data_IF_546941132264
#
_entry.id   IF_546941132264
#
_cell.length_a   1.000
_cell.length_b   1.000
_cell.length_c   1.000
_cell.angle_alpha   90.00
_cell.angle_beta   90.00
_cell.angle_gamma   90.00
#
_symmetry.space_group_name_H-M   'P 1'
#
loop_
_entity.id
_entity.type
_entity.pdbx_description
1 polymer ?
#
# COMPACT_ATOMS: atom_id res chain seq x y z
N UNK A 1 21.98 -22.11 -11.83
CA UNK A 1 22.32 -21.32 -10.90
C UNK A 1 20.72 -20.70 -11.15
N UNK A 2 20.62 -21.01 -9.44
CA UNK A 2 18.99 -20.69 -9.06
C UNK A 2 18.83 -19.71 -8.61
N UNK A 3 17.49 -19.00 -9.26
CA UNK A 3 16.61 -17.84 -9.32
C UNK A 3 16.33 -17.73 -7.53
N UNK A 4 16.81 -16.74 -6.79
CA UNK A 4 15.92 -17.04 -5.50
C UNK A 4 14.99 -15.79 -5.39
N UNK A 5 14.21 -15.75 -5.45
CA UNK A 5 13.19 -14.87 -5.43
C UNK A 5 13.15 -14.43 -3.97
N UNK A 6 13.72 -13.23 -3.95
CA UNK A 6 13.47 -12.13 -2.60
C UNK A 6 12.07 -11.37 -2.12
N UNK A 7 11.20 -11.32 -1.58
CA UNK A 7 10.00 -11.14 -1.06
C UNK A 7 9.75 -10.06 -0.16
N UNK A 8 8.82 -9.12 0.05
CA UNK A 8 8.07 -8.30 1.44
C UNK A 8 6.40 -9.09 1.29
N UNK A 9 6.64 -9.98 2.24
CA UNK A 9 5.58 -10.20 2.52
C UNK A 9 4.70 -9.91 3.86
N UNK A 10 3.28 -9.23 3.81
CA UNK A 10 2.29 -8.73 4.25
C UNK A 10 1.15 -9.01 4.55
N UNK A 11 0.19 -8.74 5.40
CA UNK A 11 -1.38 -8.98 5.43
C UNK A 11 -2.36 -7.91 4.77
N UNK A 12 -3.23 -8.55 4.31
CA UNK A 12 -4.52 -7.82 4.19
C UNK A 12 -5.27 -8.58 4.69
N UNK A 13 -5.89 -7.75 5.77
CA UNK A 13 -6.93 -8.77 6.50
C UNK A 13 -6.46 -10.02 6.98
N UNK A 14 -7.17 -11.31 6.85
CA UNK A 14 -6.37 -12.81 7.34
C UNK A 14 -5.44 -13.24 6.16
N UNK A 15 -5.74 -12.65 5.13
CA UNK A 15 -4.78 -12.94 4.16
C UNK A 15 -3.52 -12.70 3.64
N UNK A 16 -2.32 -13.54 2.98
CA UNK A 16 -1.02 -13.24 3.29
C UNK A 16 -1.34 -13.00 1.69
N UNK A 17 -0.32 -11.94 1.68
CA UNK A 17 0.16 -11.23 0.13
C UNK A 17 1.61 -11.28 0.18
N UNK A 18 2.68 -11.44 -0.91
CA UNK A 18 3.51 -10.94 -1.08
C UNK A 18 3.65 -9.99 -2.52
N UNK A 19 5.27 -9.08 -2.47
CA UNK A 19 5.78 -8.65 -3.70
C UNK A 19 7.26 -8.69 -3.97
N UNK A 20 7.51 -8.95 -5.54
CA UNK A 20 9.18 -8.82 -4.98
C UNK A 20 9.30 -7.96 -4.96
N UNK A 21 10.92 -8.06 -4.07
CA UNK A 21 11.35 -6.91 -2.92
C UNK A 21 12.03 -5.48 -4.12
N UNK A 22 12.70 -6.33 -5.35
CA UNK A 22 12.95 -5.14 -6.10
C UNK A 22 12.07 -4.26 -6.70
N UNK A 23 10.01 -4.54 -6.22
CA UNK A 23 9.63 -3.62 -6.62
C UNK A 23 9.06 -2.81 -5.48
N UNK A 24 10.09 -2.87 -4.77
CA UNK A 24 9.71 -2.41 -3.25
C UNK A 24 10.59 -0.83 -3.07
N UNK A 25 10.34 0.58 -2.75
CA UNK A 25 11.20 1.59 -2.35
C UNK A 25 11.17 1.36 -1.07
N UNK A 26 10.09 1.55 0.02
CA UNK A 26 9.96 1.47 1.68
C UNK A 26 9.03 1.29 1.99
N UNK A 27 8.86 0.93 3.30
CA UNK A 27 7.31 0.99 3.50
C UNK A 27 7.52 2.03 4.89
N UNK A 28 6.11 3.01 5.05
CA UNK A 28 6.17 3.69 5.92
C UNK A 28 5.03 3.64 6.81
N UNK A 29 4.86 4.51 8.30
CA UNK A 29 3.69 4.44 8.52
C UNK A 29 2.60 5.22 8.10
N UNK A 30 1.25 4.87 8.24
CA UNK A 30 0.50 5.27 7.85
C UNK A 30 0.20 7.06 8.29
N UNK A 31 -0.16 7.58 6.86
CA UNK A 31 -0.29 9.37 7.09
C UNK A 31 -1.94 9.73 6.31
N UNK A 32 -2.05 10.50 7.08
CA UNK A 32 -3.48 10.80 6.53
C UNK A 32 -3.54 11.25 4.96
N UNK A 33 -4.76 10.26 4.25
CA UNK A 33 -4.32 10.86 3.01
C UNK A 33 -5.31 12.06 2.76
N UNK A 34 -5.44 13.01 1.78
CA UNK A 34 -5.88 14.13 0.95
C UNK A 34 -6.91 13.44 -0.23
N UNK A 35 -7.90 13.62 0.12
CA UNK A 35 -9.18 12.59 -0.66
C UNK A 35 -8.69 13.27 -2.34
N UNK A 36 -8.98 12.80 -3.53
CA UNK A 36 -8.99 13.13 -4.81
C UNK A 36 -10.74 12.51 -5.29
N UNK A 37 -11.40 13.61 -5.48
CA UNK A 37 -12.97 13.94 -5.93
C UNK A 37 -12.89 13.02 -7.30
N UNK A 38 -13.70 12.52 -7.06
CA UNK A 38 -14.27 11.40 -8.16
C UNK A 38 -13.19 9.91 -8.61
N UNK A 39 -12.36 9.91 -7.64
CA UNK A 39 -11.25 8.83 -7.87
C UNK A 39 -12.85 7.73 -7.39
N UNK A 40 -12.41 6.23 -7.62
CA UNK A 40 -12.91 5.22 -7.18
C UNK A 40 -12.60 4.76 -5.85
N UNK A 41 -13.58 4.45 -4.90
CA UNK A 41 -13.63 4.23 -4.09
C UNK A 41 -12.10 3.59 -2.57
N UNK A 42 -11.55 2.90 -3.55
CA UNK A 42 -10.03 2.00 -3.46
C UNK A 42 -9.15 3.12 -3.49
N UNK A 43 -8.98 4.40 -4.19
CA UNK A 43 -8.28 5.34 -4.51
C UNK A 43 -8.48 6.44 -2.90
N UNK A 44 -7.44 6.14 -1.96
CA UNK A 44 -8.10 6.33 -0.78
C UNK A 44 -7.09 8.41 -0.52
N UNK A 45 -6.66 8.19 -1.78
CA UNK A 45 -6.21 9.65 -2.20
C UNK A 45 -4.72 9.63 -2.29
N UNK A 46 -4.23 10.97 -1.97
CA UNK A 46 -2.81 11.18 -2.32
C UNK A 46 -2.02 11.81 -0.54
N UNK A 47 -0.52 11.68 -0.74
CA UNK A 47 0.09 11.85 0.35
C UNK A 47 1.60 12.18 -0.54
N UNK A 48 1.94 13.67 0.28
CA UNK A 48 3.26 14.09 0.44
C UNK A 48 4.01 13.34 0.82
N UNK A 49 5.39 12.87 -0.42
CA UNK A 49 6.50 12.03 0.08
C UNK A 49 7.56 12.35 -0.48
N UNK A 50 8.54 12.70 0.06
CA UNK A 50 9.76 13.69 -0.30
C UNK A 50 9.48 14.75 -1.29
N UNK A 51 9.84 14.63 -2.75
CA UNK A 51 9.66 15.48 -3.13
C UNK A 51 8.39 15.81 -4.27
N UNK A 52 7.79 14.60 -4.24
CA UNK A 52 6.57 14.29 -4.93
C UNK A 52 5.12 14.27 -4.24
N UNK A 53 4.49 13.45 -4.76
CA UNK A 53 2.82 12.73 -4.50
C UNK A 53 2.81 11.60 -4.63
N UNK A 54 2.66 10.59 -3.46
CA UNK A 54 1.91 9.07 -4.39
C UNK A 54 0.16 9.06 -3.77
N UNK A 55 -0.09 8.63 -5.05
CA UNK A 55 -1.24 8.05 -4.76
C UNK A 55 -1.45 6.41 -3.65
N UNK A 56 -2.32 6.68 -3.23
CA UNK A 56 -2.44 5.27 -1.84
C UNK A 56 -3.87 4.83 -2.36
N UNK A 57 -3.21 3.49 -2.61
CA UNK A 57 -4.15 2.77 -2.95
C UNK A 57 -4.63 1.55 -2.10
N UNK A 58 -5.70 1.64 -1.07
CA UNK A 58 -6.89 0.67 0.36
C UNK A 58 -6.63 -0.74 -0.75
N UNK A 59 -6.00 -1.41 0.07
CA UNK A 59 -6.09 -2.68 -0.21
C UNK A 59 -7.17 -3.77 0.00
N UNK A 60 -7.37 -3.23 1.55
CA UNK A 60 -8.99 -3.64 2.06
C UNK A 60 -10.13 -3.44 1.41
N UNK A 61 -10.00 -1.78 0.92
CA UNK A 61 -11.67 -1.01 0.25
C UNK A 61 -11.07 -2.22 -1.66
N UNK A 62 -9.93 -2.38 -1.93
CA UNK A 62 -9.93 -3.20 -3.84
C UNK A 62 -9.81 -4.16 -3.55
N UNK A 63 -10.06 -4.85 -2.44
CA UNK A 63 -10.50 -6.36 -2.43
C UNK A 63 -12.00 -6.71 -1.69
N UNK A 64 -12.24 -5.53 -1.04
CA UNK A 64 -13.86 -5.34 0.10
C UNK A 64 -13.77 -6.16 1.31
N UNK A 65 -12.61 -6.33 1.71
CA UNK A 65 -12.22 -6.89 3.42
C UNK A 65 -13.02 -5.27 4.17
N UNK A 66 -13.28 -5.62 5.44
CA UNK A 66 -13.47 -4.47 6.46
C UNK A 66 -12.10 -3.11 6.53
N UNK A 67 -12.99 -2.22 6.72
CA UNK A 67 -11.86 -1.36 7.22
C UNK A 67 -10.82 -1.56 8.63
N UNK A 68 -9.82 -0.87 8.77
CA UNK A 68 -8.52 -1.45 9.79
C UNK A 68 -9.59 -0.40 10.80
N UNK A 69 -9.77 -1.33 11.81
CA UNK A 69 -10.89 -0.87 13.23
C UNK A 69 -9.55 0.01 13.97
N UNK A 70 -8.53 -0.02 13.62
CA UNK A 70 -7.24 1.28 14.01
C UNK A 70 -6.62 1.69 12.97
N UNK A 71 -6.51 2.39 12.15
CA UNK A 71 -5.72 2.85 10.81
C UNK A 71 -4.07 3.14 11.72
N UNK A 72 -4.00 3.42 12.72
CA UNK A 72 -2.68 3.70 12.88
C UNK A 72 -1.87 2.31 12.86
N UNK A 73 -2.44 1.36 13.01
CA UNK A 73 -1.15 -0.04 12.52
C UNK A 73 -1.26 -0.19 11.30
N UNK A 74 -1.83 0.11 10.58
CA UNK A 74 -1.53 0.16 9.06
C UNK A 74 -0.23 0.94 8.20
N UNK A 75 0.48 0.26 7.34
CA UNK A 75 1.46 0.58 6.74
C UNK A 75 1.07 0.87 5.46
N UNK A 76 1.96 2.39 4.82
CA UNK A 76 2.02 1.81 3.85
C UNK A 76 3.31 1.39 2.95
N UNK A 77 3.04 0.51 2.09
CA UNK A 77 4.11 0.12 1.31
C UNK A 77 4.03 0.90 -0.29
N UNK A 78 5.06 1.87 -0.65
CA UNK A 78 5.44 2.37 -1.10
C UNK A 78 6.20 1.63 -2.67
N UNK A 79 6.20 1.36 -3.54
CA UNK A 79 6.08 0.59 -4.51
C UNK A 79 6.50 1.54 -5.95
N UNK A 80 7.67 0.54 -6.56
CA UNK A 80 7.86 0.94 -8.22
C UNK A 80 7.24 0.67 -9.20
N UNK A 81 5.96 1.14 -9.79
CA UNK A 81 5.87 0.63 -10.87
C UNK A 81 6.57 0.81 -11.98
N UNK A 82 7.39 0.11 -13.12
CA UNK A 82 8.07 0.27 -14.33
C UNK A 82 7.14 1.49 -15.27
#
# INVERSE_FOLDING_TARGET
MSIELKAVSFRVEEEKFAIDINHVDTVIEYQKTTKIPEASDYVEGIVNFRDGVLPIINLRLKFKYPQFEDISKAKILVVKIG
#
